data_IF_284740651860
#
_entry.id   IF_284740651860
#
_cell.length_a   1.000
_cell.length_b   1.000
_cell.length_c   1.000
_cell.angle_alpha   90.00
_cell.angle_beta   90.00
_cell.angle_gamma   90.00
#
_symmetry.space_group_name_H-M   'P 1'
#
loop_
_entity.id
_entity.type
_entity.pdbx_description
1 polymer ?
#
# COMPACT_ATOMS: atom_id res chain seq x y z
N UNK A 1 7.74 -9.52 12.81
CA UNK A 1 8.70 -8.51 12.65
C UNK A 1 7.89 -7.16 12.47
N UNK A 2 7.80 -5.97 12.83
CA UNK A 2 6.97 -4.84 12.98
C UNK A 2 6.67 -4.11 12.03
N UNK A 3 7.48 -4.01 10.79
CA UNK A 3 7.56 -3.21 9.66
C UNK A 3 6.75 -3.28 8.82
N UNK A 4 6.06 -4.16 8.80
CA UNK A 4 5.12 -4.81 8.07
C UNK A 4 5.27 -4.39 6.64
N UNK A 5 5.15 -3.95 5.48
CA UNK A 5 5.41 -3.42 4.23
C UNK A 5 6.65 -2.50 3.91
N UNK A 6 6.83 -1.35 5.05
CA UNK A 6 7.25 -0.36 5.18
C UNK A 6 9.33 -0.43 5.44
N UNK A 7 9.65 -1.71 5.43
CA UNK A 7 11.11 -1.98 6.00
C UNK A 7 12.14 -1.46 5.77
N UNK A 8 12.50 -1.18 4.49
CA UNK A 8 13.41 -0.03 4.47
C UNK A 8 13.05 1.49 5.37
N UNK A 9 12.28 1.89 5.69
CA UNK A 9 11.88 3.23 5.83
C UNK A 9 12.03 3.09 7.48
N UNK A 10 11.33 1.87 7.34
CA UNK A 10 10.75 2.05 9.21
C UNK A 10 12.28 1.35 9.96
N UNK A 11 13.17 0.76 9.10
CA UNK A 11 14.56 0.05 9.88
C UNK A 11 15.37 1.79 9.62
N UNK A 12 15.65 2.46 9.38
CA UNK A 12 16.10 3.71 9.39
C UNK A 12 15.88 4.37 10.64
N UNK A 13 14.33 4.71 11.22
CA UNK A 13 13.73 5.01 12.30
C UNK A 13 13.83 4.49 13.36
N UNK A 14 13.76 3.19 13.25
CA UNK A 14 14.40 2.01 14.47
C UNK A 14 15.89 1.95 14.50
N UNK A 15 16.21 2.26 14.09
CA UNK A 15 18.13 1.88 14.07
C UNK A 15 18.20 3.10 14.78
N UNK A 16 17.73 4.96 14.62
CA UNK A 16 17.86 5.61 15.36
C UNK A 16 17.36 6.00 16.63
N UNK A 17 16.16 5.17 16.57
CA UNK A 17 15.33 5.11 18.22
C UNK A 17 16.62 4.27 19.21
N UNK A 18 16.93 3.38 18.85
CA UNK A 18 17.82 2.32 19.20
C UNK A 18 19.30 2.92 20.07
N UNK A 19 19.70 3.90 18.87
CA UNK A 19 20.86 4.79 19.13
C UNK A 19 20.39 5.45 20.35
N UNK A 20 19.73 6.14 20.45
CA UNK A 20 18.90 7.06 21.46
C UNK A 20 18.26 6.84 22.91
N UNK A 21 17.93 5.44 22.73
CA UNK A 21 17.63 4.36 24.02
C UNK A 21 19.22 4.15 23.94
N UNK A 22 20.09 3.41 23.93
CA UNK A 22 21.27 2.91 24.06
C UNK A 22 22.34 3.97 24.75
N UNK A 23 22.23 5.34 23.98
CA UNK A 23 22.68 6.59 24.66
C UNK A 23 22.27 6.98 25.96
N UNK A 24 21.06 6.71 26.41
CA UNK A 24 19.88 7.22 27.49
C UNK A 24 19.55 8.58 26.83
N UNK A 25 19.57 8.73 25.64
CA UNK A 25 19.01 9.97 25.13
C UNK A 25 17.39 9.99 25.14
N UNK A 26 16.78 11.43 25.64
CA UNK A 26 15.10 11.34 24.85
C UNK A 26 14.93 11.34 23.67
N UNK A 27 13.78 10.58 23.02
CA UNK A 27 13.49 10.75 21.74
C UNK A 27 12.34 10.74 21.72
N UNK A 28 11.16 11.74 20.99
CA UNK A 28 10.41 11.83 20.95
C UNK A 28 9.02 11.00 20.35
N UNK A 29 9.78 10.18 19.63
CA UNK A 29 9.36 8.91 18.86
C UNK A 29 8.97 7.89 19.73
N UNK A 30 9.65 7.94 20.71
CA UNK A 30 9.82 6.74 21.88
C UNK A 30 8.43 6.01 21.78
N UNK A 31 7.05 6.90 22.53
CA UNK A 31 5.90 6.29 22.52
C UNK A 31 5.16 6.38 21.32
N UNK A 32 5.43 6.85 19.93
CA UNK A 32 4.97 6.15 18.79
C UNK A 32 5.38 4.63 18.27
N UNK A 33 6.65 4.55 19.00
CA UNK A 33 6.84 3.04 18.27
C UNK A 33 7.22 2.27 19.32
N UNK A 34 7.01 2.70 20.37
CA UNK A 34 6.58 1.87 22.05
C UNK A 34 5.90 -0.03 21.33
N UNK A 35 6.60 -1.09 21.82
CA UNK A 35 6.22 -2.21 21.39
C UNK A 35 4.42 -2.75 22.58
N UNK A 36 4.84 -2.00 23.73
CA UNK A 36 3.73 -2.38 24.54
C UNK A 36 2.34 -1.60 24.34
N UNK A 37 2.79 -0.20 23.11
CA UNK A 37 1.51 0.50 22.93
C UNK A 37 -0.10 -0.27 22.27
N UNK A 38 -0.53 -0.08 22.64
CA UNK A 38 -2.22 -1.12 22.14
C UNK A 38 -1.92 -1.12 20.77
N UNK A 39 -2.28 -2.19 20.19
CA UNK A 39 -2.97 -2.32 18.77
C UNK A 39 -4.47 -1.70 18.91
N UNK A 40 -5.25 -1.97 19.82
CA UNK A 40 -7.13 -1.44 19.81
C UNK A 40 -7.16 -0.08 19.38
N UNK A 41 -6.25 0.78 18.22
CA UNK A 41 -6.55 1.84 17.78
C UNK A 41 -7.77 2.04 16.60
N UNK A 42 -8.63 3.14 17.04
CA UNK A 42 -9.72 2.98 16.01
C UNK A 42 -9.44 3.16 14.76
N UNK A 43 -7.69 3.94 14.04
CA UNK A 43 -7.25 3.84 13.25
C UNK A 43 -7.10 2.23 12.15
N UNK A 44 -6.30 1.54 12.97
CA UNK A 44 -6.11 0.23 12.50
C UNK A 44 -7.04 -0.68 12.00
N UNK A 45 -8.42 -0.81 12.97
CA UNK A 45 -9.74 -1.10 12.34
C UNK A 45 -10.00 -0.55 11.10
N UNK A 46 -9.54 0.82 10.81
CA UNK A 46 -9.93 1.35 9.63
C UNK A 46 -9.60 1.03 8.41
N UNK A 47 -7.93 0.84 8.73
CA UNK A 47 -7.43 0.21 7.44
C UNK A 47 -7.37 -1.40 7.29
N UNK A 48 -7.82 -1.78 8.66
CA UNK A 48 -8.40 -3.54 7.93
C UNK A 48 -9.53 -3.56 7.58
N UNK A 49 -10.73 -2.78 7.95
CA UNK A 49 -11.74 -2.16 6.85
C UNK A 49 -11.68 -2.55 5.70
N UNK A 50 -10.84 -1.01 5.16
CA UNK A 50 -10.28 -0.83 4.07
C UNK A 50 -9.79 -1.44 3.20
N UNK A 51 -8.82 -2.13 3.62
CA UNK A 51 -8.12 -3.33 3.19
C UNK A 51 -8.96 -4.60 2.91
N UNK A 52 -9.76 -4.78 3.96
CA UNK A 52 -10.70 -5.82 3.24
C UNK A 52 -11.90 -5.80 2.37
N UNK A 53 -11.88 -4.51 2.53
CA UNK A 53 -13.04 -3.78 1.37
C UNK A 53 -12.42 -3.95 -0.22
N UNK A 54 -11.35 -3.50 -0.19
CA UNK A 54 -10.27 -3.81 -1.68
C UNK A 54 -10.52 -5.12 -2.18
N UNK A 55 -9.81 -6.10 -0.65
CA UNK A 55 -9.97 -7.43 -1.68
C UNK A 55 -11.08 -8.49 -1.65
N UNK A 56 -12.30 -8.00 -1.27
CA UNK A 56 -13.47 -8.42 -1.07
C UNK A 56 -14.61 -8.21 -2.26
N UNK A 57 -14.58 -6.84 -1.92
CA UNK A 57 -15.06 -6.25 -3.49
C UNK A 57 -15.18 -6.92 -4.35
N UNK A 58 -16.18 -7.23 -5.31
CA UNK A 58 -16.63 -8.15 -6.59
C UNK A 58 -16.41 -7.16 -7.41
N UNK A 59 -15.09 -6.60 -7.74
CA UNK A 59 -14.58 -5.64 -9.06
C UNK A 59 -14.19 -6.12 -10.24
N UNK A 60 -14.13 -6.24 -11.80
CA UNK A 60 -13.17 -6.80 -12.57
C UNK A 60 -12.01 -6.67 -12.68
N UNK A 61 -11.55 -5.40 -12.27
CA UNK A 61 -10.36 -4.99 -12.05
C UNK A 61 -9.25 -5.35 -11.11
N UNK A 62 -8.75 -6.80 -11.28
CA UNK A 62 -7.74 -6.77 -9.76
C UNK A 62 -6.64 -7.01 -10.12
N UNK A 63 -5.72 -6.45 -8.79
CA UNK A 63 -4.17 -6.45 -9.15
C UNK A 63 -3.49 -8.45 -9.44
N UNK A 64 -2.78 -7.84 -10.13
CA UNK A 64 -2.23 -9.31 -10.57
C UNK A 64 -0.99 -9.73 -9.07
N UNK A 65 -1.04 -9.18 -7.98
CA UNK A 65 -0.71 -9.68 -7.22
C UNK A 65 -0.93 -10.50 -5.83
N UNK A 66 -1.61 -9.80 -5.61
CA UNK A 66 -2.86 -10.49 -4.44
C UNK A 66 -4.39 -9.86 -4.59
N UNK A 67 -4.57 -9.80 -5.86
CA UNK A 67 -6.18 -9.56 -6.03
C UNK A 67 -6.83 -8.88 -5.21
N UNK A 68 -6.26 -7.45 -4.85
CA UNK A 68 -6.58 -6.61 -4.60
C UNK A 68 -7.55 -5.84 -5.83
N UNK A 69 -8.70 -4.49 -5.50
CA UNK A 69 -9.41 -3.88 -6.69
C UNK A 69 -8.46 -2.86 -6.90
N UNK A 70 -8.53 -2.81 -7.80
CA UNK A 70 -7.56 -1.56 -8.64
C UNK A 70 -8.49 -0.17 -8.59
N UNK A 71 -7.46 1.07 -8.61
CA UNK A 71 -8.29 2.27 -8.25
C UNK A 71 -7.76 3.17 -9.80
N UNK A 72 -8.45 3.65 -10.40
CA UNK A 72 -8.11 4.57 -12.25
C UNK A 72 -7.26 5.33 -11.24
N UNK A 73 -6.19 6.10 -11.86
CA UNK A 73 -5.40 7.21 -11.30
C UNK A 73 -5.51 8.02 -12.31
N UNK A 74 -6.15 9.77 -12.49
CA UNK A 74 -6.72 10.20 -13.20
C UNK A 74 -5.45 11.22 -13.71
N UNK A 75 -4.25 11.34 -12.87
CA UNK A 75 -3.36 12.63 -13.18
C UNK A 75 -2.26 11.59 -14.23
N UNK A 76 -2.12 10.59 -13.71
CA UNK A 76 -0.83 9.30 -14.03
C UNK A 76 -1.92 8.57 -15.47
N UNK A 77 -2.68 8.15 -15.47
CA UNK A 77 -3.58 7.72 -16.57
C UNK A 77 -3.43 6.00 -16.46
N UNK A 78 -3.38 5.38 -15.12
CA UNK A 78 -2.78 4.51 -14.27
C UNK A 78 -3.48 4.14 -13.69
N UNK A 79 -3.37 2.08 -13.64
CA UNK A 79 -4.61 1.41 -12.63
C UNK A 79 -3.49 1.20 -11.28
N UNK A 80 -3.70 2.16 -10.24
CA UNK A 80 -3.36 2.06 -8.98
C UNK A 80 -3.90 1.07 -8.33
N UNK A 81 -2.96 0.39 -7.80
CA UNK A 81 -3.16 -0.76 -5.91
C UNK A 81 -3.19 -0.44 -4.92
N UNK A 82 -4.34 0.34 -4.19
CA UNK A 82 -3.76 1.03 -2.66
C UNK A 82 -2.88 -0.20 -1.64
N UNK A 83 -2.97 -1.39 -2.00
CA UNK A 83 -2.72 -2.34 -0.94
C UNK A 83 -1.35 -2.32 -0.79
N UNK A 84 -0.72 -2.37 -2.27
CA UNK A 84 1.48 -2.22 -1.80
C UNK A 84 1.62 -1.50 -3.22
N UNK A 85 0.89 -0.39 -4.08
CA UNK A 85 1.68 -0.07 -5.01
C UNK A 85 1.87 -0.58 -6.27
N UNK A 86 1.31 -1.28 -6.75
CA UNK A 86 1.51 -1.85 -7.92
C UNK A 86 1.03 -1.05 -9.29
N UNK A 87 0.90 -0.81 -10.08
CA UNK A 87 0.79 0.30 -10.85
C UNK A 87 0.80 -0.30 -12.47
N UNK A 88 -0.31 -0.10 -13.51
CA UNK A 88 -0.93 -0.75 -14.52
C UNK A 88 -1.07 0.72 -15.77
N UNK A 89 -0.69 0.36 -16.52
CA UNK A 89 -0.83 1.45 -17.60
C UNK A 89 -3.14 1.04 -17.83
N UNK A 90 -2.95 2.14 -19.24
CA UNK A 90 -4.75 1.92 -19.43
C UNK A 90 -5.14 0.27 -20.38
N UNK A 91 -3.49 -0.59 -21.04
CA UNK A 91 -4.16 -1.59 -20.96
C UNK A 91 -3.67 -2.47 -20.24
N UNK A 92 -3.22 -2.59 -19.05
CA UNK A 92 -2.87 -3.73 -17.99
C UNK A 92 -1.76 -4.18 -18.05
N UNK A 93 -0.36 -3.40 -18.59
CA UNK A 93 0.84 -3.79 -18.83
C UNK A 93 0.97 -2.93 -17.46
N UNK A 94 2.02 -3.83 -16.54
CA UNK A 94 2.92 -3.66 -14.98
C UNK A 94 3.53 -2.08 -15.99
N UNK A 95 3.76 -1.12 -15.10
CA UNK A 95 4.17 -0.22 -14.92
C UNK A 95 5.50 -0.46 -13.88
N UNK A 96 4.96 -0.57 -12.51
CA UNK A 96 5.50 -0.86 -11.08
C UNK A 96 5.11 -1.84 -10.66
N UNK A 97 6.19 -2.53 -9.58
CA UNK A 97 5.90 -3.40 -9.27
C UNK A 97 5.33 -3.13 -7.38
N UNK A 98 4.74 -4.35 -6.53
CA UNK A 98 5.26 -5.52 -7.09
C UNK A 98 4.76 -6.54 -8.06
N UNK A 99 3.69 -6.64 -8.56
CA UNK A 99 3.14 -7.17 -9.68
C UNK A 99 3.85 -6.78 -10.94
N UNK A 100 4.05 -8.53 -11.46
CA UNK A 100 5.14 -9.10 -11.93
C UNK A 100 4.66 -9.75 -13.30
N UNK A 101 3.06 -9.50 -13.40
CA UNK A 101 2.26 -10.11 -14.10
C UNK A 101 1.59 -8.66 -14.73
N UNK A 102 1.50 -9.05 -16.19
CA UNK A 102 0.53 -7.80 -16.57
C UNK A 102 -1.14 -8.66 -16.71
N UNK A 103 -1.60 -7.65 -16.55
CA UNK A 103 -3.40 -7.94 -16.62
C UNK A 103 -4.69 -8.07 -18.19
N UNK A 104 -3.90 -9.44 -18.48
CA UNK A 104 -4.87 -9.95 -19.98
C UNK A 104 -6.20 -9.05 -20.22
N UNK A 105 -7.04 -9.13 -18.92
CA UNK A 105 -8.51 -8.28 -19.05
C UNK A 105 -8.57 -6.78 -19.51
N UNK A 106 -7.43 -5.75 -19.56
CA UNK A 106 -7.80 -4.58 -19.63
C UNK A 106 -7.83 -4.30 -20.99
N UNK A 107 -8.74 -3.51 -21.71
CA UNK A 107 -9.32 -3.12 -22.97
C UNK A 107 -9.02 -1.48 -22.68
N UNK A 108 -8.36 -0.72 -23.66
CA UNK A 108 -8.14 0.60 -23.83
C UNK A 108 -9.15 1.26 -23.68
N UNK A 109 -10.38 0.59 -24.30
CA UNK A 109 -11.72 1.48 -24.02
C UNK A 109 -12.36 1.59 -23.05
N UNK A 110 -11.90 0.56 -21.81
CA UNK A 110 -12.36 0.77 -20.57
C UNK A 110 -11.82 1.75 -19.43
N UNK A 111 -10.92 2.89 -20.15
CA UNK A 111 -9.92 3.65 -19.40
C UNK A 111 -11.35 5.03 -18.94
N UNK A 112 -11.80 5.21 -18.10
CA UNK A 112 -12.76 6.63 -18.03
C UNK A 112 -12.22 7.61 -18.04
N UNK A 113 -11.32 7.70 -19.07
CA UNK A 113 -10.88 8.77 -19.69
C UNK A 113 -10.67 8.81 -21.26
N UNK A 114 -11.53 7.70 -21.91
CA UNK A 114 -11.19 7.33 -23.33
C UNK A 114 -12.60 7.88 -24.05
N UNK A 115 -13.41 8.71 -23.39
CA UNK A 115 -14.38 9.62 -23.82
C UNK A 115 -14.55 10.75 -24.03
N UNK A 116 -13.17 11.20 -24.37
CA UNK A 116 -13.22 13.04 -24.45
C UNK A 116 -12.53 12.95 -25.59
#
# INVERSE_FOLDING_TARGET
SGFNKWGMTSSMAAARLLCDLLCGRENEFSGLFDPARSIFRRQLWLNVAETAGHLLLPVPRRCTHLGCALKWNRAEHSWDCPCHGSRFDAGGRVLENPAMKNHAKFQPSNAPDAEK
#
